data_IF_542357067090
#
_entry.id   IF_542357067090
#
_cell.length_a   1.000
_cell.length_b   1.000
_cell.length_c   1.000
_cell.angle_alpha   90.00
_cell.angle_beta   90.00
_cell.angle_gamma   90.00
#
_symmetry.space_group_name_H-M   'P 1'
#
loop_
_entity.id
_entity.type
_entity.pdbx_description
1 polymer ?
#
# COMPACT_ATOMS: atom_id res chain seq x y z
N UNK A 1 18.75 -3.05 -2.17
CA UNK A 1 17.85 -2.88 -1.22
C UNK A 1 16.66 -2.99 -2.45
N UNK A 2 15.31 -3.87 -1.30
CA UNK A 2 14.64 -4.42 -2.51
C UNK A 2 13.43 -3.72 -2.06
N UNK A 3 12.57 -3.76 -3.09
CA UNK A 3 11.43 -2.51 -2.85
C UNK A 3 10.04 -4.10 -3.32
N UNK A 4 9.05 -3.43 -2.42
CA UNK A 4 7.88 -4.26 -2.50
C UNK A 4 7.09 -3.66 -3.01
N UNK A 5 5.60 -4.13 -3.27
CA UNK A 5 4.54 -3.29 -3.74
C UNK A 5 2.85 -4.35 -2.92
N UNK A 6 2.61 -2.84 -1.95
CA UNK A 6 1.52 -3.32 -1.04
C UNK A 6 0.14 -3.19 -1.88
N UNK A 7 -0.84 -4.21 -1.84
CA UNK A 7 -1.98 -3.96 -2.42
C UNK A 7 -3.49 -3.88 -1.72
N UNK A 8 -4.26 -2.86 -1.79
CA UNK A 8 -5.49 -3.05 -0.72
C UNK A 8 -6.62 -2.15 -1.31
N UNK A 9 -8.15 -2.65 -0.85
CA UNK A 9 -8.87 -1.90 -1.58
C UNK A 9 -9.43 -0.76 -0.60
N UNK A 10 -10.53 -0.09 -1.40
CA UNK A 10 -11.56 0.89 -0.24
C UNK A 10 -12.65 0.38 -1.05
N UNK A 11 -13.49 0.89 0.09
CA UNK A 11 -14.99 1.19 -0.90
C UNK A 11 -15.36 2.41 -0.91
N UNK A 12 -14.65 3.21 -0.27
CA UNK A 12 -15.01 4.95 -0.41
C UNK A 12 -13.22 5.79 -1.20
N UNK A 13 -13.65 6.09 -2.28
CA UNK A 13 -12.54 7.09 -2.78
C UNK A 13 -11.63 7.67 -1.80
N UNK A 14 -12.73 8.15 -0.75
CA UNK A 14 -11.96 9.54 0.14
C UNK A 14 -11.49 8.92 1.53
N UNK A 15 -11.68 7.46 1.40
CA UNK A 15 -10.65 6.70 1.89
C UNK A 15 -9.59 5.80 1.49
N UNK A 16 -9.16 5.61 0.18
CA UNK A 16 -8.35 5.62 -0.31
C UNK A 16 -7.60 6.97 -0.41
N UNK A 17 -7.93 7.81 -0.97
CA UNK A 17 -7.09 9.41 -0.99
C UNK A 17 -6.30 9.80 -0.04
N UNK A 18 -7.09 9.43 1.60
CA UNK A 18 -6.80 9.61 2.70
C UNK A 18 -5.29 8.97 2.87
N UNK A 19 -5.97 7.47 2.92
CA UNK A 19 -4.65 6.38 3.22
C UNK A 19 -3.03 6.90 1.96
N UNK A 20 -3.93 7.56 0.81
CA UNK A 20 -2.36 7.70 -0.05
C UNK A 20 -1.73 8.99 0.19
N UNK A 21 -2.46 9.96 0.48
CA UNK A 21 -2.12 11.40 1.28
C UNK A 21 -1.32 11.14 2.87
N UNK A 22 -1.68 10.43 3.65
CA UNK A 22 -0.66 10.38 4.66
C UNK A 22 0.41 9.15 4.62
N UNK A 23 0.77 8.32 3.39
CA UNK A 23 1.36 7.39 3.51
C UNK A 23 2.33 8.51 2.68
N UNK A 24 2.44 9.01 1.94
CA UNK A 24 3.36 9.71 1.62
C UNK A 24 3.75 11.34 2.18
N UNK A 25 2.66 11.39 3.14
CA UNK A 25 3.39 12.96 3.63
C UNK A 25 4.05 12.30 5.07
N UNK A 26 3.83 10.59 5.32
CA UNK A 26 5.09 10.33 6.55
C UNK A 26 6.42 9.54 5.75
N UNK A 27 6.41 9.86 4.42
CA UNK A 27 7.50 9.53 3.63
C UNK A 27 7.21 7.21 3.73
N UNK A 28 6.13 6.89 4.49
CA UNK A 28 6.03 5.39 4.32
C UNK A 28 5.83 4.89 2.98
N UNK A 29 5.73 5.88 2.03
CA UNK A 29 5.47 4.87 0.62
C UNK A 29 6.13 6.13 -0.20
N UNK A 30 6.89 6.23 -1.42
CA UNK A 30 7.53 6.89 -2.57
C UNK A 30 6.04 7.28 -3.90
N UNK A 31 5.29 6.19 -3.35
CA UNK A 31 4.20 6.14 -4.58
C UNK A 31 3.01 5.46 -4.14
N UNK A 32 2.15 5.81 -4.20
CA UNK A 32 0.65 5.35 -4.38
C UNK A 32 0.08 5.81 -4.98
N UNK A 33 -0.17 4.74 -6.04
CA UNK A 33 -1.58 4.87 -7.52
C UNK A 33 -3.16 4.36 -7.10
N UNK A 34 -3.60 5.31 -6.97
CA UNK A 34 -5.04 4.50 -7.16
C UNK A 34 -5.80 4.30 -8.31
N UNK A 35 -6.44 2.84 -8.70
CA UNK A 35 -6.77 2.85 -9.58
C UNK A 35 -8.22 3.16 -9.90
N UNK A 36 -9.02 2.71 -10.34
CA UNK A 36 -10.75 3.02 -11.14
C UNK A 36 -11.69 1.73 -10.50
N UNK A 37 -12.74 2.73 -10.27
CA UNK A 37 -13.11 1.64 -9.27
C UNK A 37 -13.35 0.42 -10.31
N UNK A 38 -13.37 -0.79 -9.31
CA UNK A 38 -13.58 -2.22 -9.65
C UNK A 38 -14.54 -3.05 -9.26
N UNK A 39 -15.28 -3.85 -9.60
CA UNK A 39 -16.48 -4.81 -8.93
C UNK A 39 -16.07 -6.00 -8.63
N UNK A 40 -15.58 -6.23 -7.23
CA UNK A 40 -14.89 -7.60 -6.45
C UNK A 40 -15.88 -8.37 -6.40
N UNK A 41 -15.80 -9.55 -6.43
CA UNK A 41 -16.72 -10.67 -6.30
C UNK A 41 -16.22 -11.75 -5.12
N UNK A 42 -16.73 -12.08 -4.05
CA UNK A 42 -15.74 -12.35 -2.86
C UNK A 42 -17.15 -13.22 -1.94
N UNK A 43 -16.54 -14.30 -0.80
CA UNK A 43 -16.94 -15.15 -0.11
C UNK A 43 -17.09 -14.31 1.57
N UNK A 44 -18.14 -13.89 1.74
CA UNK A 44 -18.14 -12.96 3.38
C UNK A 44 -19.18 -13.99 4.10
N UNK A 45 -18.63 -14.81 5.02
CA UNK A 45 -19.49 -15.73 6.20
C UNK A 45 -20.34 -16.78 5.34
N UNK A 46 -19.49 -17.26 4.71
CA UNK A 46 -20.09 -18.17 3.79
C UNK A 46 -20.92 -18.00 2.47
N UNK A 47 -21.27 -16.57 2.25
CA UNK A 47 -22.27 -15.91 1.40
C UNK A 47 -21.68 -15.41 0.23
N UNK A 48 -22.01 -15.57 -0.76
CA UNK A 48 -21.25 -15.04 -2.20
C UNK A 48 -21.98 -13.41 -2.30
N UNK A 49 -20.87 -12.47 -2.55
CA UNK A 49 -21.24 -11.15 -2.38
C UNK A 49 -20.53 -10.59 -3.28
N UNK A 50 -20.63 -9.15 -3.61
CA UNK A 50 -19.99 -8.21 -4.59
C UNK A 50 -19.97 -6.61 -3.91
N UNK A 51 -19.16 -6.11 -4.06
CA UNK A 51 -19.33 -4.96 -4.09
C UNK A 51 -18.23 -4.25 -4.49
N UNK A 52 -18.25 -2.60 -5.20
CA UNK A 52 -17.50 -2.19 -5.75
C UNK A 52 -16.43 -1.27 -4.62
N UNK A 53 -15.38 -1.31 -5.34
CA UNK A 53 -13.81 -1.01 -4.45
C UNK A 53 -12.74 -0.26 -5.20
N UNK A 54 -12.11 0.48 -4.74
CA UNK A 54 -10.86 1.33 -5.11
C UNK A 54 -10.04 0.91 -4.86
N UNK A 55 -9.16 0.23 -6.03
CA UNK A 55 -7.61 -0.48 -5.38
C UNK A 55 -6.78 0.86 -5.83
N UNK A 56 -5.52 0.11 -4.48
CA UNK A 56 -4.29 0.94 -4.33
C UNK A 56 -3.24 0.36 -4.49
N UNK A 57 -2.36 0.70 -5.35
CA UNK A 57 -0.98 -0.01 -5.36
C UNK A 57 0.26 1.38 -4.05
N UNK A 58 0.64 0.42 -3.64
CA UNK A 58 1.82 1.01 -2.44
C UNK A 58 2.73 0.82 -3.22
N UNK A 59 3.76 1.78 -3.35
CA UNK A 59 5.16 1.19 -3.42
C UNK A 59 6.21 1.48 -2.65
N UNK A 60 7.19 0.69 -2.05
CA UNK A 60 8.43 1.23 -1.28
C UNK A 60 9.04 0.26 -0.95
N UNK A 61 9.86 0.59 0.22
CA UNK A 61 11.23 -0.30 0.04
C UNK A 61 11.00 -1.89 1.20
N UNK A 62 11.20 -2.63 1.30
CA UNK A 62 11.15 -3.88 2.36
C UNK A 62 11.18 -3.40 3.40
N UNK A 63 12.03 -2.52 3.67
CA UNK A 63 12.09 -2.07 5.05
C UNK A 63 11.04 -1.21 5.68
N UNK A 64 10.33 -1.01 5.03
CA UNK A 64 8.54 -0.13 5.28
C UNK A 64 7.75 -0.96 5.54
N UNK A 65 8.10 -2.49 4.31
CA UNK A 65 6.67 -3.28 5.05
C UNK A 65 5.82 -3.16 6.13
N UNK A 66 6.09 -3.60 7.14
CA UNK A 66 5.54 -3.92 8.41
C UNK A 66 5.39 -2.22 8.94
N UNK A 67 6.02 -1.46 8.56
CA UNK A 67 5.15 -0.11 8.83
C UNK A 67 4.00 0.30 8.56
N UNK A 68 4.22 0.25 6.91
CA UNK A 68 2.55 0.41 6.36
C UNK A 68 1.92 -0.79 6.18
N UNK A 69 1.64 -2.04 6.35
CA UNK A 69 0.76 -2.90 6.94
C UNK A 69 -0.10 -2.43 8.01
N UNK A 70 0.87 -2.43 8.91
CA UNK A 70 0.41 -1.96 10.78
C UNK A 70 -0.34 -0.40 10.03
N UNK A 71 0.18 0.29 9.41
CA UNK A 71 -0.27 1.43 9.38
C UNK A 71 -2.15 1.14 8.45
N UNK A 72 -2.03 0.46 7.46
CA UNK A 72 -3.24 0.52 7.07
C UNK A 72 -4.25 -0.41 7.93
N UNK A 73 -4.01 -1.27 8.55
CA UNK A 73 -4.83 -2.02 9.55
C UNK A 73 -5.12 -1.05 10.44
N UNK A 74 -4.79 -0.10 10.80
CA UNK A 74 -5.05 0.42 12.12
C UNK A 74 -5.75 1.41 11.34
N UNK A 75 -5.81 2.01 10.41
CA UNK A 75 -6.54 2.84 9.36
C UNK A 75 -7.50 2.65 8.54
N UNK A 76 -7.85 1.23 7.91
CA UNK A 76 -9.03 0.84 7.58
C UNK A 76 -10.04 0.57 8.19
N UNK A 77 -11.43 0.31 7.21
CA UNK A 77 -12.64 0.88 8.15
C UNK A 77 -13.33 -0.95 8.00
N UNK A 78 -12.95 -1.61 6.98
CA UNK A 78 -12.90 -2.83 6.82
C UNK A 78 -12.46 -3.72 8.28
N UNK A 79 -13.31 -4.58 8.99
CA UNK A 79 -13.28 -5.80 9.38
C UNK A 79 -11.78 -6.53 9.22
N UNK A 80 -11.74 -7.07 7.52
CA UNK A 80 -10.71 -7.88 7.20
C UNK A 80 -10.57 -7.04 6.10
N UNK A 81 -9.59 -6.05 5.96
CA UNK A 81 -8.75 -5.63 4.54
C UNK A 81 -8.01 -6.37 4.00
N UNK A 82 -8.01 -6.27 2.78
CA UNK A 82 -6.96 -6.39 1.81
C UNK A 82 -5.79 -5.94 1.99
N UNK A 83 -4.42 -6.76 2.54
CA UNK A 83 -3.78 -5.96 2.96
C UNK A 83 -2.43 -7.50 2.35
N UNK A 84 -1.65 -6.86 1.30
CA UNK A 84 -1.17 -8.29 0.41
C UNK A 84 0.36 -7.49 0.25
N UNK A 85 1.65 -8.17 0.40
CA UNK A 85 2.72 -7.63 -0.13
C UNK A 85 2.90 -8.73 -1.12
N UNK A 86 3.73 -8.13 -2.41
CA UNK A 86 4.56 -8.55 -3.53
C UNK A 86 5.69 -7.70 -3.55
N UNK A 87 6.37 -8.89 -3.97
CA UNK A 87 8.09 -8.37 -3.93
C UNK A 87 8.73 -8.39 -5.30
N UNK A 88 8.98 -7.03 -5.20
CA UNK A 88 9.30 -6.71 -6.67
C UNK A 88 11.02 -7.42 -6.96
N UNK A 89 10.87 -8.03 -8.12
CA UNK A 89 11.85 -9.06 -8.37
C UNK A 89 12.72 -8.33 -9.43
N UNK A 90 12.44 -6.94 -10.01
CA UNK A 90 13.07 -6.17 -10.49
C UNK A 90 12.40 -4.78 -10.94
N UNK A 91 13.20 -4.00 -11.10
CA UNK A 91 13.10 -2.70 -11.12
C UNK A 91 14.22 -2.26 -11.46
N UNK A 92 13.69 -1.19 -12.60
CA UNK A 92 14.73 0.06 -13.32
C UNK A 92 15.49 0.17 -11.72
N UNK A 93 16.93 0.55 -12.22
CA UNK A 93 18.11 1.10 -11.34
C UNK A 93 17.83 2.40 -11.33
N UNK A 94 17.10 3.47 -11.64
CA UNK A 94 16.53 4.94 -11.41
C UNK A 94 15.95 4.83 -10.40
N UNK A 95 14.95 3.76 -11.18
CA UNK A 95 13.58 4.07 -10.39
C UNK A 95 13.56 3.62 -8.82
N UNK A 96 14.51 2.17 -8.63
CA UNK A 96 14.24 1.67 -7.31
C UNK A 96 15.16 2.82 -6.70
N UNK A 97 16.12 3.34 -6.93
CA UNK A 97 16.88 4.43 -6.33
C UNK A 97 16.29 5.60 -6.05
N UNK A 98 14.88 5.97 -6.98
CA UNK A 98 14.20 7.01 -6.66
C UNK A 98 13.07 6.67 -5.37
N UNK A 99 12.75 5.65 -5.31
CA UNK A 99 11.94 4.94 -4.73
C UNK A 99 12.71 5.05 -3.21
N UNK A 100 13.34 4.40 -3.15
CA UNK A 100 14.67 4.36 -1.51
C UNK A 100 14.73 5.98 -1.57
N UNK A 101 15.03 6.74 -1.89
CA UNK A 101 15.21 7.57 -1.51
C UNK A 101 14.15 8.82 -0.96
N UNK A 102 13.02 8.25 -1.32
CA UNK A 102 11.74 8.70 -1.04
C UNK A 102 10.73 8.18 0.47
N UNK A 103 11.75 7.40 0.73
CA UNK A 103 11.26 6.54 1.68
C UNK A 103 12.08 7.19 3.52
N UNK A 104 11.24 7.01 4.16
CA UNK A 104 12.55 7.22 5.87
C UNK A 104 12.84 6.02 6.44
N UNK A 105 12.23 4.82 5.97
CA UNK A 105 12.84 3.63 6.58
C UNK A 105 14.10 3.34 6.44
N UNK A 106 14.91 3.39 5.02
CA UNK A 106 16.47 3.39 4.83
C UNK A 106 17.22 4.10 5.28
N UNK A 107 16.77 5.50 4.94
CA UNK A 107 16.88 6.71 5.87
C UNK A 107 17.78 6.74 7.22
N UNK A 108 16.24 6.58 8.34
CA UNK A 108 15.92 5.99 9.88
C UNK A 108 16.97 5.27 9.96
N UNK A 109 17.38 4.11 9.76
CA UNK A 109 17.67 3.48 9.99
C UNK A 109 18.61 2.87 9.79
N UNK A 110 19.78 3.64 9.17
CA UNK A 110 20.83 3.82 8.47
C UNK A 110 21.43 4.88 9.37
N UNK A 111 20.35 5.87 10.26
CA UNK A 111 21.14 6.69 10.65
C UNK A 111 21.12 6.55 12.49
N UNK A 112 22.35 5.91 12.95
CA UNK A 112 22.50 6.07 14.15
C UNK A 112 21.75 7.10 15.11
#
# INVERSE_FOLDING_TARGET
>A
MALVFIYTTTARIEDAEKLAEILIKQQLAACVSLGQKVKSHYVWEGVAEWAEEYPLTIKTSVENQQLVCDFIRNHHPYEVPEIVCVPVVYADEKYQQWVEENVVGATLRGCP
#
